data_IF_773066824030
#
_entry.id   IF_773066824030
#
_cell.length_a   1.000
_cell.length_b   1.000
_cell.length_c   1.000
_cell.angle_alpha   90.00
_cell.angle_beta   90.00
_cell.angle_gamma   90.00
#
_symmetry.space_group_name_H-M   'P 1'
#
loop_
_entity.id
_entity.type
_entity.pdbx_description
1 polymer ?
#
# COMPACT_ATOMS: atom_id res chain seq x y z
N UNK A 1 18.18 -6.14 22.76
CA UNK A 1 17.45 -4.74 21.72
C UNK A 1 16.36 -5.17 22.22
N UNK A 2 16.00 -4.09 22.52
CA UNK A 2 13.87 -3.94 22.74
C UNK A 2 13.45 -3.94 21.50
N UNK A 3 12.36 -4.83 21.06
CA UNK A 3 11.98 -5.24 19.74
C UNK A 3 10.70 -4.16 19.46
N UNK A 4 11.00 -2.95 20.48
CA UNK A 4 9.77 -2.23 19.96
C UNK A 4 10.30 -0.82 19.18
N UNK A 5 11.63 -0.91 19.33
CA UNK A 5 12.85 0.49 19.40
C UNK A 5 13.39 0.51 17.83
N UNK A 6 12.90 1.75 17.08
CA UNK A 6 13.05 1.83 15.76
C UNK A 6 14.36 1.97 15.24
N UNK A 7 14.97 1.11 15.22
CA UNK A 7 16.94 0.90 14.98
C UNK A 7 17.35 1.16 13.79
N UNK A 8 17.71 2.27 13.16
CA UNK A 8 17.86 2.59 11.80
C UNK A 8 19.58 2.52 12.38
N UNK A 9 20.80 1.60 12.25
CA UNK A 9 21.61 1.26 12.43
C UNK A 9 23.10 1.03 11.14
N UNK A 10 22.42 1.36 10.10
CA UNK A 10 23.54 1.36 8.90
C UNK A 10 23.67 2.68 8.06
N UNK A 11 23.32 3.53 8.56
CA UNK A 11 23.52 4.48 7.86
C UNK A 11 24.00 5.83 8.51
N UNK A 12 25.58 5.63 8.96
CA UNK A 12 26.54 6.13 9.36
C UNK A 12 27.32 6.59 8.26
N UNK A 13 27.43 6.27 7.08
CA UNK A 13 28.07 7.07 5.77
C UNK A 13 27.65 6.50 4.77
N UNK A 14 27.21 7.40 4.28
CA UNK A 14 26.68 7.42 2.83
C UNK A 14 27.03 8.77 2.25
N UNK A 15 27.83 9.45 1.68
CA UNK A 15 28.38 10.59 0.72
C UNK A 15 27.01 10.70 -0.27
N UNK A 16 26.88 11.49 -0.20
CA UNK A 16 26.06 12.46 -1.26
C UNK A 16 25.84 12.21 -3.06
N UNK A 17 25.27 10.49 -2.69
CA UNK A 17 25.20 10.00 -4.59
C UNK A 17 23.68 9.48 -4.11
N UNK A 18 22.35 10.19 -4.55
CA UNK A 18 21.30 9.78 -5.08
C UNK A 18 21.67 8.32 -5.81
N UNK A 19 21.92 7.32 -5.01
CA UNK A 19 21.37 6.10 -6.10
C UNK A 19 20.07 6.19 -7.22
N UNK A 20 20.59 6.80 -8.46
CA UNK A 20 19.40 5.97 -9.87
C UNK A 20 19.31 4.85 -9.83
N UNK A 21 18.19 4.74 -8.78
CA UNK A 21 17.30 3.50 -8.23
C UNK A 21 16.14 3.00 -9.61
N UNK A 22 16.82 2.48 -10.37
CA UNK A 22 16.74 1.35 -11.31
C UNK A 22 16.05 0.42 -11.47
N UNK A 23 14.54 0.28 -10.79
CA UNK A 23 13.70 -1.25 -10.75
C UNK A 23 13.13 -1.57 -12.22
N UNK A 24 13.93 -2.25 -12.78
CA UNK A 24 13.43 -2.83 -14.41
C UNK A 24 12.50 -3.95 -13.95
N UNK A 25 12.42 -4.71 -13.33
CA UNK A 25 11.62 -5.71 -13.03
C UNK A 25 11.36 -6.00 -11.64
N UNK A 26 10.27 -6.94 -11.29
CA UNK A 26 9.97 -7.63 -10.04
C UNK A 26 9.08 -8.79 -10.93
N UNK A 27 10.23 -9.77 -9.83
CA UNK A 27 9.71 -11.59 -10.34
C UNK A 27 9.54 -12.76 -9.06
N UNK A 28 8.65 -12.89 -9.15
CA UNK A 28 7.90 -14.18 -7.69
C UNK A 28 7.67 -15.45 -8.69
N UNK A 29 8.15 -16.60 -8.76
CA UNK A 29 8.08 -17.55 -9.03
C UNK A 29 7.84 -17.41 -10.63
N UNK A 30 6.82 -17.67 -11.51
CA UNK A 30 6.99 -18.18 -12.91
C UNK A 30 5.65 -15.87 -13.47
N UNK A 31 5.51 -15.73 -12.35
CA UNK A 31 5.00 -14.14 -12.57
C UNK A 31 5.46 -13.46 -12.55
N UNK A 32 5.96 -12.56 -13.53
CA UNK A 32 7.06 -11.85 -13.89
C UNK A 32 6.41 -10.05 -14.36
N UNK A 33 7.03 -9.03 -13.82
CA UNK A 33 6.33 -7.42 -14.00
C UNK A 33 7.17 -6.65 -14.36
N UNK A 34 7.52 -6.14 -15.69
CA UNK A 34 8.19 -5.67 -16.25
C UNK A 34 8.09 -3.87 -15.72
N UNK A 35 9.38 -3.19 -15.91
CA UNK A 35 8.89 -1.75 -15.42
C UNK A 35 9.80 -0.56 -16.31
N UNK A 36 9.32 0.04 -17.12
CA UNK A 36 9.67 0.91 -17.98
C UNK A 36 9.46 2.01 -18.06
N UNK A 37 10.38 3.17 -17.99
CA UNK A 37 10.07 4.93 -17.89
C UNK A 37 9.36 5.31 -19.30
N UNK A 38 9.52 4.14 -20.67
CA UNK A 38 9.54 4.34 -21.92
C UNK A 38 9.15 3.33 -22.45
N UNK A 39 7.78 3.89 -24.02
CA UNK A 39 7.63 2.26 -24.65
C UNK A 39 8.99 2.23 -25.66
N UNK A 40 10.13 2.51 -25.70
CA UNK A 40 11.41 2.29 -26.33
C UNK A 40 12.35 1.09 -25.07
N UNK A 41 12.42 1.34 -24.41
CA UNK A 41 12.68 0.68 -22.85
C UNK A 41 11.94 -0.29 -22.39
N UNK A 42 10.55 -0.34 -22.91
CA UNK A 42 9.61 -1.09 -22.97
C UNK A 42 9.72 -2.84 -23.75
N UNK A 43 9.57 -2.19 -24.70
CA UNK A 43 10.26 -3.47 -26.31
C UNK A 43 11.55 -3.87 -26.28
N UNK A 44 12.55 -2.70 -25.77
CA UNK A 44 13.96 -3.76 -25.32
C UNK A 44 13.74 -4.62 -24.10
N UNK A 45 13.11 -4.38 -23.31
CA UNK A 45 13.06 -5.26 -22.37
C UNK A 45 12.20 -6.94 -22.42
N UNK A 46 10.98 -6.43 -23.23
CA UNK A 46 10.52 -7.87 -24.09
C UNK A 46 11.05 -8.47 -25.08
N UNK A 47 11.82 -7.51 -26.26
CA UNK A 47 12.70 -8.50 -26.64
C UNK A 47 13.96 -9.13 -25.89
N UNK A 48 14.76 -8.57 -24.95
CA UNK A 48 15.23 -9.68 -24.19
C UNK A 48 14.82 -10.67 -23.37
N UNK A 49 13.36 -10.60 -22.78
CA UNK A 49 12.56 -11.50 -21.74
C UNK A 49 12.32 -12.60 -23.18
N UNK A 50 11.59 -12.49 -24.34
CA UNK A 50 11.65 -13.53 -25.19
C UNK A 50 13.41 -14.16 -25.98
N UNK A 51 14.50 -13.64 -25.85
CA UNK A 51 15.47 -14.46 -25.58
C UNK A 51 15.76 -15.18 -24.76
N UNK A 52 15.48 -14.64 -23.55
CA UNK A 52 15.69 -15.17 -22.23
C UNK A 52 14.70 -16.95 -22.04
N UNK A 53 12.94 -16.33 -22.53
CA UNK A 53 12.60 -17.74 -22.63
C UNK A 53 12.92 -18.73 -23.85
N UNK A 54 13.34 -18.32 -25.36
CA UNK A 54 13.91 -19.33 -26.10
C UNK A 54 15.24 -19.64 -25.31
N UNK A 55 15.70 -19.45 -25.01
CA UNK A 55 17.23 -20.15 -24.52
C UNK A 55 17.03 -21.23 -22.89
N UNK A 56 16.20 -20.86 -22.66
CA UNK A 56 15.02 -21.68 -21.66
C UNK A 56 14.56 -23.05 -21.51
N UNK A 57 14.08 -22.60 -23.30
CA UNK A 57 12.90 -23.38 -23.82
C UNK A 57 11.55 -23.46 -22.80
N UNK A 58 11.24 -22.41 -22.70
CA UNK A 58 10.26 -21.38 -21.89
C UNK A 58 9.58 -21.17 -23.01
N UNK A 59 7.89 -20.52 -22.70
CA UNK A 59 7.26 -19.91 -23.52
C UNK A 59 6.27 -19.13 -22.45
N UNK A 60 6.49 -16.98 -22.87
CA UNK A 60 5.12 -16.86 -22.03
C UNK A 60 3.67 -17.17 -22.84
N UNK A 61 2.45 -16.65 -21.70
CA UNK A 61 1.56 -16.48 -22.42
C UNK A 61 0.97 -15.07 -22.75
N UNK A 62 0.79 -14.78 -23.80
CA UNK A 62 0.84 -13.33 -24.31
C UNK A 62 -1.03 -13.19 -23.78
N UNK A 63 -1.58 -13.97 -23.64
CA UNK A 63 -3.14 -13.45 -23.18
C UNK A 63 -3.22 -13.28 -21.94
N UNK A 64 -2.13 -13.72 -20.85
CA UNK A 64 -1.82 -12.98 -19.55
C UNK A 64 -1.51 -11.47 -19.46
N UNK A 65 -1.19 -10.98 -20.19
CA UNK A 65 -0.37 -9.77 -20.50
C UNK A 65 -0.91 -8.44 -20.27
N UNK A 66 -0.54 -7.70 -19.06
CA UNK A 66 -1.28 -6.66 -18.66
C UNK A 66 -0.23 -5.50 -18.64
N UNK A 67 -1.09 -4.66 -19.77
CA UNK A 67 0.03 -3.14 -20.19
C UNK A 67 -0.50 -1.98 -18.70
N UNK A 68 0.33 -1.37 -18.18
CA UNK A 68 -0.14 -0.49 -17.43
C UNK A 68 0.61 0.51 -17.55
N UNK A 69 0.10 1.84 -18.14
CA UNK A 69 0.87 3.14 -18.50
C UNK A 69 -0.02 4.04 -18.15
N UNK A 70 1.10 5.43 -17.55
CA UNK A 70 0.46 6.63 -17.33
C UNK A 70 0.36 7.33 -18.70
N UNK A 71 0.81 7.22 -20.04
CA UNK A 71 0.46 8.20 -21.14
C UNK A 71 -0.70 8.58 -21.92
N UNK A 72 -1.13 7.43 -21.27
CA UNK A 72 -2.71 7.83 -22.39
C UNK A 72 -3.86 9.15 -21.11
N UNK A 73 -4.77 9.88 -22.31
CA UNK A 73 -6.00 10.92 -21.47
C UNK A 73 -6.78 10.09 -20.30
N UNK A 74 -6.81 10.97 -19.65
CA UNK A 74 -8.40 9.73 -18.16
C UNK A 74 -9.26 10.05 -18.96
N UNK A 75 -9.74 10.21 -19.84
CA UNK A 75 -10.91 10.68 -20.02
C UNK A 75 -12.00 10.08 -21.17
N UNK A 76 -11.28 8.43 -21.75
CA UNK A 76 -12.20 7.50 -22.40
C UNK A 76 -12.07 6.47 -21.61
N UNK A 77 -13.75 5.89 -21.12
CA UNK A 77 -14.41 4.95 -20.62
C UNK A 77 -14.36 3.67 -21.86
N UNK A 78 -13.68 3.87 -22.48
CA UNK A 78 -13.21 3.58 -24.21
C UNK A 78 -12.52 2.06 -23.70
N UNK A 79 -12.85 0.90 -24.57
CA UNK A 79 -11.99 0.04 -24.56
C UNK A 79 -10.22 0.47 -25.29
N UNK A 80 -9.65 0.51 -24.82
CA UNK A 80 -8.11 0.92 -25.16
C UNK A 80 -7.72 -0.23 -26.09
N UNK A 81 -7.28 0.66 -27.49
CA UNK A 81 -6.90 -0.44 -28.75
C UNK A 81 -5.48 -0.82 -28.22
N UNK A 82 -5.40 -2.76 -28.81
CA UNK A 82 -4.14 -2.91 -28.17
C UNK A 82 -2.39 -1.80 -29.17
N UNK A 83 -1.89 -1.96 -28.10
CA UNK A 83 -0.37 -1.48 -28.08
C UNK A 83 0.57 -2.61 -29.24
N UNK A 84 0.93 -2.50 -30.07
CA UNK A 84 2.12 -3.38 -30.61
C UNK A 84 3.49 -2.92 -30.38
N UNK A 85 4.37 -3.63 -29.80
CA UNK A 85 5.20 -3.55 -29.46
C UNK A 85 6.08 -4.27 -30.07
N UNK A 86 6.82 -3.96 -31.17
CA UNK A 86 7.67 -4.71 -32.52
C UNK A 86 8.90 -4.99 -32.15
N UNK A 87 9.43 -6.18 -31.61
CA UNK A 87 10.35 -6.66 -31.05
C UNK A 87 11.45 -6.77 -31.94
N UNK A 88 12.51 -6.57 -31.67
CA UNK A 88 13.75 -6.34 -32.02
C UNK A 88 13.99 -8.01 -32.67
N UNK A 89 13.87 -8.81 -34.01
CA UNK A 89 14.33 -9.51 -34.45
C UNK A 89 15.93 -10.41 -34.44
N UNK A 90 16.33 -11.10 -33.36
CA UNK A 90 17.15 -12.03 -33.44
C UNK A 90 17.57 -13.31 -33.78
N UNK A 91 18.66 -14.12 -33.61
CA UNK A 91 18.46 -15.57 -34.38
C UNK A 91 18.00 -16.22 -33.26
N UNK A 92 18.09 -15.81 -31.80
CA UNK A 92 17.31 -16.50 -30.70
C UNK A 92 15.74 -16.12 -30.27
N UNK A 93 14.87 -14.89 -31.08
CA UNK A 93 14.04 -14.27 -30.94
C UNK A 93 13.25 -14.97 -32.14
N UNK A 94 12.04 -15.49 -32.44
CA UNK A 94 11.36 -15.71 -33.83
C UNK A 94 9.75 -14.81 -33.79
N UNK A 95 9.76 -14.15 -32.38
CA UNK A 95 8.82 -13.52 -32.44
C UNK A 95 8.81 -11.44 -33.29
N UNK A 96 7.99 -11.63 -34.29
CA UNK A 96 7.88 -9.57 -34.68
C UNK A 96 7.54 -9.02 -33.57
N UNK A 97 6.49 -9.61 -33.30
CA UNK A 97 5.50 -8.50 -32.37
C UNK A 97 4.81 -8.82 -31.38
N UNK A 98 4.58 -8.22 -29.94
CA UNK A 98 3.93 -8.52 -28.80
C UNK A 98 2.70 -7.06 -29.14
N UNK A 99 1.36 -7.59 -28.89
CA UNK A 99 0.30 -6.84 -28.90
C UNK A 99 -0.35 -6.81 -27.80
N UNK A 100 0.02 -5.72 -26.67
CA UNK A 100 -0.93 -5.88 -25.18
C UNK A 100 -2.15 -4.75 -25.00
N UNK A 101 -2.95 -5.30 -24.54
CA UNK A 101 -4.25 -4.59 -24.37
C UNK A 101 -4.13 -3.30 -22.93
N UNK A 102 -4.06 -2.34 -22.94
CA UNK A 102 -3.83 -1.53 -21.66
C UNK A 102 -4.95 -1.49 -20.91
N UNK A 103 -4.72 -1.28 -19.60
CA UNK A 103 -5.76 -1.43 -18.63
C UNK A 103 -6.08 -0.05 -18.27
N UNK A 104 -7.75 0.47 -18.50
CA UNK A 104 -7.96 1.57 -17.92
C UNK A 104 -8.18 2.00 -16.92
N UNK A 105 -7.32 3.67 -16.53
CA UNK A 105 -7.02 4.13 -15.20
C UNK A 105 -7.73 3.86 -14.15
N UNK A 106 -9.30 3.43 -14.58
CA UNK A 106 -10.44 3.13 -13.46
C UNK A 106 -10.43 1.61 -13.38
N UNK A 107 -10.01 0.74 -13.87
CA UNK A 107 -9.86 -0.63 -13.57
C UNK A 107 -8.56 -0.85 -12.99
N UNK A 108 -8.95 -1.97 -12.22
CA UNK A 108 -8.30 -2.28 -10.66
C UNK A 108 -7.15 -3.90 -11.61
N UNK A 109 -6.14 -4.05 -10.94
CA UNK A 109 -5.35 -5.31 -11.19
C UNK A 109 -4.76 -5.32 -10.15
N UNK A 110 -4.22 -6.97 -10.32
CA UNK A 110 -4.08 -8.23 -9.60
C UNK A 110 -2.30 -8.43 -9.36
N UNK A 111 -1.70 -7.94 -8.57
CA UNK A 111 -0.27 -8.18 -8.50
C UNK A 111 -0.48 -9.06 -6.94
N UNK A 112 0.21 -10.14 -7.16
CA UNK A 112 0.59 -11.65 -6.20
C UNK A 112 -0.63 -11.52 -5.08
N UNK A 113 -2.14 -11.56 -5.91
CA UNK A 113 -3.67 -11.80 -4.89
C UNK A 113 -3.67 -10.47 -4.66
N UNK A 114 -2.96 -9.33 -4.24
CA UNK A 114 -3.27 -7.30 -4.02
C UNK A 114 -3.69 -6.59 -5.17
N UNK A 115 -5.27 -6.34 -4.87
CA UNK A 115 -5.21 -5.31 -6.09
C UNK A 115 -5.25 -4.17 -5.87
N UNK A 116 -4.77 -3.62 -7.05
CA UNK A 116 -4.01 -1.93 -7.11
C UNK A 116 -5.05 -1.55 -8.31
N UNK A 117 -5.13 -0.32 -7.99
CA UNK A 117 -5.59 0.86 -9.20
C UNK A 117 -4.59 1.80 -9.79
N UNK A 118 -4.67 2.23 -10.18
CA UNK A 118 -3.71 3.78 -11.33
C UNK A 118 -4.20 4.57 -10.65
N UNK A 119 -5.74 4.62 -10.11
CA UNK A 119 -5.70 6.19 -9.88
C UNK A 119 -5.56 6.07 -8.34
N UNK A 120 -5.79 4.50 -7.48
CA UNK A 120 -5.48 4.68 -6.10
C UNK A 120 -6.80 4.58 -5.67
N UNK A 121 -7.57 4.04 -5.86
CA UNK A 121 -9.41 4.50 -5.99
C UNK A 121 -9.18 2.79 -5.00
N UNK A 122 -9.63 2.95 -3.70
CA UNK A 122 -9.97 1.31 -2.62
C UNK A 122 -10.97 0.87 -2.91
N UNK A 123 -11.93 1.35 -3.97
CA UNK A 123 -13.47 0.91 -3.94
C UNK A 123 -13.74 -0.70 -4.47
N UNK A 124 -12.71 -0.96 -4.81
CA UNK A 124 -12.71 -2.62 -5.12
C UNK A 124 -11.92 -2.95 -3.82
N UNK A 125 -11.22 -3.15 -3.23
CA UNK A 125 -10.40 -3.53 -2.00
C UNK A 125 -11.85 -3.95 -1.52
N UNK A 126 -12.39 -2.38 -0.52
CA UNK A 126 -14.00 -2.16 0.09
C UNK A 126 -14.54 -3.45 -0.49
N UNK A 127 -14.86 -3.47 -1.71
CA UNK A 127 -16.04 -4.28 -2.09
C UNK A 127 -15.71 -6.03 -2.06
N UNK A 128 -14.51 -5.83 -2.21
CA UNK A 128 -13.84 -7.76 -1.92
C UNK A 128 -13.86 -7.54 -1.08
N UNK A 129 -13.45 -6.77 0.36
CA UNK A 129 -13.76 -7.30 2.13
C UNK A 129 -15.29 -7.50 2.31
N UNK A 130 -15.59 -6.64 1.92
CA UNK A 130 -17.61 -6.75 2.11
C UNK A 130 -18.08 -8.53 1.54
N UNK A 131 -17.38 -8.81 0.06
CA UNK A 131 -17.81 -9.91 -0.13
C UNK A 131 -17.28 -10.88 0.82
N UNK A 132 -15.74 -11.25 0.98
CA UNK A 132 -15.38 -11.80 2.47
C UNK A 132 -15.90 -12.13 3.05
N UNK A 133 -16.09 -10.92 4.00
CA UNK A 133 -16.56 -10.88 5.19
C UNK A 133 -18.42 -11.62 5.08
N UNK A 134 -19.09 -11.43 3.81
CA UNK A 134 -20.50 -12.06 3.36
C UNK A 134 -20.14 -13.37 3.22
N UNK A 135 -20.05 -13.92 2.55
CA UNK A 135 -19.19 -15.64 2.42
C UNK A 135 -19.07 -16.05 3.54
N UNK A 136 -18.32 -15.61 4.46
CA UNK A 136 -18.02 -16.20 5.52
C UNK A 136 -19.08 -15.81 6.35
N UNK A 137 -19.94 -14.73 6.45
CA UNK A 137 -21.38 -15.11 7.48
C UNK A 137 -22.12 -15.68 6.60
N UNK A 138 -22.47 -16.00 5.33
CA UNK A 138 -23.76 -16.68 4.90
C UNK A 138 -23.16 -18.34 5.41
N UNK A 139 -21.66 -18.94 5.33
CA UNK A 139 -21.32 -19.84 5.79
C UNK A 139 -21.44 -20.29 7.02
N UNK A 140 -21.42 -19.62 8.17
CA UNK A 140 -20.96 -19.79 9.90
C UNK A 140 -22.74 -19.20 10.23
N UNK A 141 -23.65 -18.90 9.46
CA UNK A 141 -25.16 -18.29 10.04
C UNK A 141 -25.79 -20.27 10.19
N UNK A 142 -25.91 -20.77 9.22
CA UNK A 142 -26.49 -22.05 9.57
C UNK A 142 -25.39 -23.20 10.46
N UNK A 143 -24.62 -23.02 10.57
CA UNK A 143 -23.57 -23.51 10.97
C UNK A 143 -23.94 -23.80 12.50
N UNK A 144 -24.01 -24.80 13.03
CA UNK A 144 -24.11 -25.39 14.19
C UNK A 144 -23.09 -25.32 15.35
N UNK A 145 -22.16 -23.78 15.37
CA UNK A 145 -20.95 -24.08 16.11
C UNK A 145 -20.88 -23.08 17.11
N UNK A 146 -20.18 -23.31 18.29
CA UNK A 146 -20.17 -22.67 19.60
C UNK A 146 -19.52 -20.75 19.04
N UNK A 147 -19.92 -19.87 19.95
CA UNK A 147 -19.20 -18.68 20.20
C UNK A 147 -17.79 -18.74 19.11
N UNK A 148 -17.53 -19.47 20.81
CA UNK A 148 -15.51 -19.79 20.82
C UNK A 148 -15.04 -20.42 19.78
N UNK A 149 -15.66 -21.04 18.81
CA UNK A 149 -15.11 -21.49 17.38
C UNK A 149 -15.38 -20.53 16.19
N UNK A 150 -17.07 -19.98 16.09
CA UNK A 150 -16.87 -18.70 15.71
C UNK A 150 -15.80 -17.52 15.31
N UNK A 151 -15.33 -16.96 17.05
CA UNK A 151 -14.60 -16.16 16.89
C UNK A 151 -12.92 -16.97 16.47
N UNK A 152 -13.14 -18.19 16.49
CA UNK A 152 -11.65 -18.82 16.54
C UNK A 152 -11.03 -18.54 14.43
N UNK A 153 -12.48 -18.92 13.80
CA UNK A 153 -11.90 -18.48 12.99
C UNK A 153 -12.55 -17.28 11.79
N UNK A 154 -13.18 -16.05 12.82
CA UNK A 154 -12.60 -15.13 12.16
C UNK A 154 -11.38 -14.66 12.41
N UNK A 155 -10.70 -14.84 13.76
CA UNK A 155 -9.81 -14.22 14.03
C UNK A 155 -8.50 -15.02 13.56
N UNK A 156 -8.30 -16.47 13.48
CA UNK A 156 -7.57 -16.93 12.88
C UNK A 156 -7.43 -17.04 11.35
N UNK A 157 -8.36 -17.02 10.47
CA UNK A 157 -9.09 -17.58 9.17
C UNK A 157 -9.16 -16.08 8.61
N UNK A 158 -10.67 -15.59 9.08
CA UNK A 158 -10.85 -14.14 7.92
C UNK A 158 -10.33 -13.10 8.21
N UNK A 159 -9.55 -12.79 9.51
CA UNK A 159 -8.78 -11.69 9.60
C UNK A 159 -7.78 -11.82 9.09
N UNK A 160 -6.79 -12.93 8.76
CA UNK A 160 -5.68 -13.15 7.62
C UNK A 160 -6.01 -13.00 6.45
N UNK A 161 -7.07 -13.00 6.03
CA UNK A 161 -7.49 -13.30 4.43
C UNK A 161 -7.64 -11.71 4.43
N UNK A 162 -8.62 -11.14 5.08
CA UNK A 162 -8.76 -9.77 5.25
C UNK A 162 -7.56 -8.69 4.96
N UNK A 163 -6.57 -8.74 5.77
CA UNK A 163 -5.16 -8.31 5.99
C UNK A 163 -4.60 -8.55 5.24
N UNK A 164 -4.40 -9.70 4.23
CA UNK A 164 -3.73 -10.02 3.08
C UNK A 164 -4.15 -9.06 1.77
N UNK A 165 -5.49 -9.02 1.88
CA UNK A 165 -5.74 -8.25 0.93
C UNK A 165 -5.92 -6.83 0.87
N UNK A 166 -5.86 -6.29 1.80
CA UNK A 166 -5.87 -4.96 2.02
C UNK A 166 -4.36 -4.26 2.60
N UNK A 167 -3.66 -5.53 2.64
CA UNK A 167 -1.95 -4.90 2.90
C UNK A 167 -1.29 -3.20 2.32
N UNK A 168 -1.93 -3.13 1.29
CA UNK A 168 -1.36 -1.67 1.11
C UNK A 168 -2.72 -1.27 0.49
N UNK A 169 -3.61 -0.90 1.67
CA UNK A 169 -4.73 -0.19 1.10
C UNK A 169 -5.35 0.27 2.99
N UNK A 170 -5.55 1.44 2.68
CA UNK A 170 -5.85 1.84 4.08
C UNK A 170 -7.03 2.50 3.95
N UNK A 171 -8.03 1.53 4.90
CA UNK A 171 -9.37 1.84 5.28
C UNK A 171 -9.50 2.80 6.67
N UNK A 172 -10.51 3.36 6.50
CA UNK A 172 -11.17 4.34 7.72
C UNK A 172 -11.60 3.06 8.70
N UNK A 173 -12.05 3.81 9.95
CA UNK A 173 -12.45 3.24 11.13
C UNK A 173 -14.18 2.95 10.23
N UNK A 174 -14.59 3.63 10.10
CA UNK A 174 -16.41 3.85 9.50
C UNK A 174 -16.22 2.57 8.89
N UNK A 175 -15.14 2.72 7.91
CA UNK A 175 -15.44 1.29 6.45
C UNK A 175 -15.31 0.00 7.24
N UNK A 176 -14.01 0.12 7.46
CA UNK A 176 -14.00 -1.19 8.95
C UNK A 176 -15.01 -1.31 9.40
N UNK A 177 -15.58 -0.74 10.35
CA UNK A 177 -16.78 -1.22 11.15
C UNK A 177 -17.63 -1.34 10.09
N UNK A 178 -18.23 -0.79 8.94
CA UNK A 178 -19.51 -1.25 7.84
C UNK A 178 -18.91 -2.86 7.35
N UNK A 179 -17.57 -2.83 7.17
CA UNK A 179 -17.40 -4.18 5.92
C UNK A 179 -17.75 -5.00 7.30
N UNK A 180 -17.36 -5.43 8.81
CA UNK A 180 -17.42 -5.90 10.03
C UNK A 180 -18.80 -6.22 10.60
N UNK A 181 -19.72 -5.20 9.63
CA UNK A 181 -21.32 -5.05 10.70
C UNK A 181 -21.47 -6.25 10.80
N UNK A 182 -22.05 -7.75 9.60
CA UNK A 182 -22.69 -8.51 9.60
C UNK A 182 -21.94 -9.27 10.48
N UNK A 183 -20.66 -9.83 10.37
CA UNK A 183 -20.24 -10.72 11.35
C UNK A 183 -20.10 -10.47 12.74
N UNK A 184 -19.76 -9.52 12.92
CA UNK A 184 -20.40 -8.61 14.51
C UNK A 184 -21.81 -8.66 15.26
N UNK A 185 -23.10 -8.67 14.03
CA UNK A 185 -24.21 -9.57 14.69
C UNK A 185 -24.39 -10.70 14.65
N UNK A 186 -23.93 -11.84 13.87
CA UNK A 186 -23.92 -13.06 13.70
C UNK A 186 -23.09 -13.42 14.84
N UNK A 187 -21.81 -13.33 15.29
CA UNK A 187 -21.01 -13.48 16.97
C UNK A 187 -22.25 -13.10 17.71
N UNK A 188 -22.83 -11.85 17.58
CA UNK A 188 -23.62 -11.50 19.01
C UNK A 188 -25.17 -12.40 18.95
N UNK A 189 -25.71 -13.08 17.84
CA UNK A 189 -26.61 -14.03 17.89
C UNK A 189 -25.84 -15.19 17.94
N UNK A 190 -24.93 -15.81 17.58
CA UNK A 190 -24.62 -16.94 18.10
C UNK A 190 -24.44 -17.00 19.79
N UNK A 191 -23.90 -16.03 20.20
CA UNK A 191 -23.40 -15.32 21.64
C UNK A 191 -24.86 -15.12 22.91
N UNK A 192 -26.38 -15.74 22.17
CA UNK A 192 -27.38 -15.31 22.79
C UNK A 192 -27.34 -13.57 23.07
N UNK A 193 -26.67 -12.86 22.23
CA UNK A 193 -26.28 -11.34 22.99
C UNK A 193 -27.14 -10.47 22.50
N UNK A 194 -28.15 -9.46 22.93
CA UNK A 194 -28.78 -8.51 22.48
C UNK A 194 -28.56 -8.08 21.21
N UNK A 195 -29.05 -7.55 20.00
CA UNK A 195 -28.46 -7.06 19.17
C UNK A 195 -28.08 -5.47 19.70
N UNK A 196 -28.93 -4.87 20.87
CA UNK A 196 -28.26 -3.45 20.98
C UNK A 196 -26.82 -3.46 22.36
N UNK A 197 -26.47 -4.57 22.60
CA UNK A 197 -25.33 -4.53 22.94
C UNK A 197 -24.01 -4.26 22.63
N UNK A 198 -23.18 -3.10 23.21
CA UNK A 198 -21.98 -2.24 22.95
C UNK A 198 -20.70 -3.46 22.41
N UNK A 199 -20.59 -2.52 20.98
CA UNK A 199 -19.74 -3.52 20.16
C UNK A 199 -18.35 -3.85 21.34
N UNK A 200 -17.75 -2.50 21.59
CA UNK A 200 -16.52 -3.16 22.59
C UNK A 200 -16.61 -4.51 23.46
N UNK A 201 -17.73 -4.51 23.75
CA UNK A 201 -17.67 -6.07 24.64
C UNK A 201 -17.24 -7.03 23.76
N UNK A 202 -17.28 -7.11 22.44
CA UNK A 202 -17.59 -7.93 21.75
C UNK A 202 -15.29 -8.44 21.43
N UNK A 203 -14.65 -7.08 21.47
CA UNK A 203 -13.55 -7.09 21.16
C UNK A 203 -12.24 -7.20 22.80
N UNK A 204 -13.19 -7.34 23.76
CA UNK A 204 -12.51 -7.51 25.13
C UNK A 204 -11.74 -9.08 25.38
N UNK A 205 -10.87 -9.27 25.42
CA UNK A 205 -9.77 -10.29 25.69
C UNK A 205 -10.30 -11.49 27.11
N UNK A 206 -10.82 -10.82 28.04
CA UNK A 206 -11.34 -11.14 28.73
C UNK A 206 -13.25 -11.83 28.98
N UNK A 207 -13.90 -11.29 27.64
CA UNK A 207 -14.98 -11.39 27.17
C UNK A 207 -15.22 -12.61 25.83
N UNK A 208 -15.23 -12.35 24.59
CA UNK A 208 -15.40 -12.97 23.26
C UNK A 208 -13.79 -13.33 22.78
N UNK A 209 -13.50 -12.28 23.24
CA UNK A 209 -11.68 -12.03 22.32
C UNK A 209 -11.61 -11.57 20.52
N UNK A 210 -12.73 -11.36 20.03
CA UNK A 210 -13.36 -10.81 18.82
C UNK A 210 -11.79 -9.67 18.47
N UNK A 211 -10.91 -9.80 17.17
CA UNK A 211 -10.65 -8.77 16.75
C UNK A 211 -11.13 -8.14 15.94
N UNK A 212 -10.83 -6.81 16.33
CA UNK A 212 -11.52 -5.63 15.32
C UNK A 212 -10.78 -4.96 14.36
N UNK A 213 -10.90 -5.49 13.14
CA UNK A 213 -10.17 -4.97 11.45
C UNK A 213 -9.71 -3.88 11.72
N UNK A 214 -10.18 -2.68 12.27
CA UNK A 214 -9.47 -1.55 12.09
C UNK A 214 -8.17 -1.13 13.23
N UNK A 215 -8.49 -2.19 14.14
CA UNK A 215 -7.18 -1.97 14.99
C UNK A 215 -5.95 -3.06 14.62
N UNK A 216 -6.57 -3.84 14.32
CA UNK A 216 -5.73 -5.31 13.31
C UNK A 216 -4.64 -4.77 12.20
N UNK A 217 -5.45 -4.06 11.20
CA UNK A 217 -4.92 -3.45 10.75
C UNK A 217 -3.89 -2.07 10.48
N UNK A 218 -4.43 -1.25 11.57
CA UNK A 218 -3.04 -0.40 12.38
C UNK A 218 -2.43 -0.79 12.60
N UNK A 219 -2.47 -1.86 13.43
CA UNK A 219 -0.64 -2.94 13.78
C UNK A 219 -0.65 -3.39 12.76
N UNK A 220 -1.02 -4.36 11.80
CA UNK A 220 -0.07 -4.74 10.58
C UNK A 220 0.89 -3.40 10.11
N UNK A 221 -0.11 -2.38 9.35
CA UNK A 221 0.55 -1.64 9.00
C UNK A 221 1.71 -0.89 9.69
N UNK A 222 1.85 -0.69 11.05
CA UNK A 222 2.87 0.01 11.89
C UNK A 222 4.26 -1.23 11.75
N UNK A 223 3.61 -2.67 11.91
CA UNK A 223 4.70 -3.36 11.98
C UNK A 223 5.77 -3.44 10.85
N UNK A 224 4.77 -3.73 9.70
CA UNK A 224 5.31 -2.98 8.19
C UNK A 224 6.21 -2.13 7.97
N UNK A 225 5.40 -0.83 8.44
CA UNK A 225 6.39 0.11 8.67
C UNK A 225 7.51 0.01 9.72
N UNK A 226 7.88 -0.49 10.41
CA UNK A 226 9.20 -0.96 11.42
C UNK A 226 9.70 -2.02 10.86
N UNK A 227 9.09 -3.22 9.83
CA UNK A 227 10.42 -3.51 9.37
C UNK A 227 10.97 -2.62 7.79
N UNK A 228 10.11 -1.98 7.31
CA UNK A 228 10.78 -1.34 6.48
C UNK A 228 11.96 -0.67 6.76
N UNK A 229 11.91 0.05 7.97
CA UNK A 229 12.63 1.35 8.68
C UNK A 229 13.92 0.51 8.95
N UNK A 230 13.51 -1.04 9.44
CA UNK A 230 14.71 -1.77 10.07
C UNK A 230 15.45 -2.70 9.41
N UNK A 231 14.77 -2.79 7.71
CA UNK A 231 15.11 -3.81 6.81
C UNK A 231 16.57 -3.77 6.59
N UNK A 232 17.42 -4.65 6.88
CA UNK A 232 18.80 -5.07 6.86
C UNK A 232 19.10 -4.94 5.23
N UNK A 233 18.51 -5.10 4.06
CA UNK A 233 18.66 -4.51 2.58
C UNK A 233 18.93 -2.66 2.41
N UNK A 234 20.24 -2.85 2.06
CA UNK A 234 20.44 -1.55 1.26
C UNK A 234 19.68 -1.41 0.62
N UNK A 235 19.35 -1.64 -0.32
CA UNK A 235 18.47 -1.61 -1.50
C UNK A 235 16.84 -0.99 -1.02
N UNK A 236 16.34 -1.93 -0.27
CA UNK A 236 14.95 -1.27 0.96
C UNK A 236 15.33 -0.13 1.29
N UNK A 237 16.29 -0.02 2.57
CA UNK A 237 16.15 0.94 2.72
C UNK A 237 16.40 2.37 2.54
N UNK A 238 17.16 2.45 1.23
CA UNK A 238 17.41 3.54 0.00
C UNK A 238 15.92 4.05 -0.45
N UNK A 239 14.87 3.14 -0.61
CA UNK A 239 13.75 3.22 -1.37
C UNK A 239 12.48 3.55 -0.05
N UNK A 240 12.67 3.26 0.84
CA UNK A 240 12.36 3.46 2.19
C UNK A 240 12.29 5.24 2.26
N UNK A 241 14.08 5.38 2.51
CA UNK A 241 14.56 7.43 2.36
C UNK A 241 13.90 7.86 1.09
N UNK A 242 14.34 7.84 -0.21
CA UNK A 242 13.49 8.54 -0.94
C UNK A 242 11.89 8.08 -1.32
N UNK A 243 11.14 7.86 -0.31
CA UNK A 243 10.08 7.05 -0.27
C UNK A 243 9.75 8.76 0.59
N UNK A 244 10.59 8.77 2.08
CA UNK A 244 10.18 9.63 3.15
C UNK A 244 10.48 10.95 2.13
N UNK A 245 11.41 11.06 1.49
CA UNK A 245 11.80 12.45 0.97
C UNK A 245 11.11 13.14 -0.17
N UNK A 246 10.22 11.84 -0.85
CA UNK A 246 8.75 11.92 -1.65
C UNK A 246 8.01 12.71 -1.00
N UNK A 247 7.79 12.13 0.02
CA UNK A 247 6.62 12.80 1.05
C UNK A 247 6.73 14.43 1.54
N UNK A 248 7.60 14.17 1.85
CA UNK A 248 8.37 15.84 1.92
C UNK A 248 8.21 16.40 1.02
N UNK A 249 8.36 16.09 -0.14
CA UNK A 249 8.59 17.21 -1.42
C UNK A 249 7.31 17.63 -1.12
N UNK A 250 6.29 16.48 -1.73
CA UNK A 250 4.68 16.26 -2.16
C UNK A 250 3.68 16.98 -0.83
N UNK A 251 4.57 17.15 0.12
CA UNK A 251 3.14 17.89 1.55
C UNK A 251 4.02 19.55 2.04
N UNK A 252 5.41 19.80 1.71
CA UNK A 252 6.27 20.90 1.59
C UNK A 252 6.49 20.74 3.59
N UNK A 253 7.04 19.77 3.91
CA UNK A 253 7.62 19.10 5.07
C UNK A 253 8.74 19.19 4.91
N UNK A 254 9.56 20.50 5.57
CA UNK A 254 10.77 20.71 5.99
C UNK A 254 11.49 19.78 6.46
N UNK A 255 11.09 19.39 7.83
CA UNK A 255 11.74 18.13 8.82
C UNK A 255 11.32 16.73 8.65
N UNK A 256 11.47 15.84 9.21
CA UNK A 256 11.36 14.16 9.32
C UNK A 256 10.15 14.47 9.27
N UNK A 257 9.24 13.29 8.44
CA UNK A 257 8.10 13.31 8.68
C UNK A 257 7.29 12.49 9.72
N UNK A 258 8.71 11.50 10.14
CA UNK A 258 8.54 11.25 11.97
C UNK A 258 8.29 12.35 12.56
N UNK A 259 9.15 13.63 12.67
CA UNK A 259 8.89 14.25 13.72
C UNK A 259 7.47 15.20 13.93
N UNK A 260 6.74 15.19 12.88
CA UNK A 260 5.06 15.97 12.51
C UNK A 260 4.29 15.20 13.95
N UNK A 261 4.28 16.51 15.04
CA UNK A 261 3.02 15.79 15.95
C UNK A 261 1.90 16.00 15.61
N UNK A 262 1.48 16.25 14.43
CA UNK A 262 -0.24 16.67 14.01
C UNK A 262 -0.33 16.73 12.64
N UNK A 263 -0.71 15.68 12.31
CA UNK A 263 -1.02 15.32 10.94
C UNK A 263 -2.28 16.13 10.36
N UNK A 264 -3.42 16.61 11.10
CA UNK A 264 -4.31 16.93 10.81
C UNK A 264 -4.34 18.12 9.67
N UNK A 265 -3.55 18.91 9.21
CA UNK A 265 -3.55 19.75 8.17
C UNK A 265 -3.50 19.36 6.81
N UNK A 266 -2.95 17.60 7.05
CA UNK A 266 -2.89 16.89 5.72
C UNK A 266 -4.00 15.72 5.32
N UNK A 267 -4.65 15.58 6.53
CA UNK A 267 -5.58 14.79 6.28
C UNK A 267 -6.94 14.96 5.41
N UNK A 268 -7.54 16.22 5.35
CA UNK A 268 -8.32 16.53 3.68
C UNK A 268 -7.27 16.28 2.47
N UNK A 269 -6.37 16.16 2.45
CA UNK A 269 -5.68 16.31 1.16
C UNK A 269 -5.99 14.68 0.72
N UNK A 270 -6.26 14.77 -0.78
CA UNK A 270 -6.74 13.75 -1.21
C UNK A 270 -5.38 12.60 -1.64
N UNK A 271 -4.63 13.08 -1.46
CA UNK A 271 -2.88 13.09 -1.69
C UNK A 271 -2.60 11.91 -0.62
N UNK A 272 -2.50 12.96 0.30
CA UNK A 272 -2.52 12.26 2.02
C UNK A 272 -2.99 10.81 2.06
N UNK A 273 -4.30 11.21 2.29
CA UNK A 273 -5.04 9.64 2.09
C UNK A 273 -4.87 8.96 1.79
N UNK A 274 -4.31 8.65 0.74
CA UNK A 274 -3.99 7.62 -0.65
C UNK A 274 -2.57 7.01 -0.61
N UNK A 275 -1.23 7.89 0.09
CA UNK A 275 -0.22 7.44 0.53
C UNK A 275 0.28 7.01 1.51
N UNK A 276 0.09 5.54 1.41
CA UNK A 276 0.16 4.45 2.80
C UNK A 276 1.32 4.42 3.75
N UNK A 277 1.98 4.72 3.22
CA UNK A 277 3.48 5.30 4.44
C UNK A 277 3.09 6.69 4.90
N UNK A 278 2.47 7.62 4.64
CA UNK A 278 2.29 8.90 5.10
C UNK A 278 0.91 8.63 6.15
N UNK A 279 -0.19 8.10 5.55
CA UNK A 279 -1.30 7.78 6.73
C UNK A 279 -0.85 6.68 7.92
N UNK A 280 0.00 5.95 7.06
CA UNK A 280 0.70 5.19 8.00
C UNK A 280 1.56 5.68 9.89
N UNK A 281 2.34 6.74 9.23
CA UNK A 281 3.08 7.72 10.29
C UNK A 281 2.33 8.15 10.97
N UNK A 282 1.06 8.89 10.28
CA UNK A 282 0.10 9.79 11.21
C UNK A 282 -0.61 8.85 12.31
N UNK A 283 -0.84 8.03 11.54
CA UNK A 283 -1.39 6.80 12.56
C UNK A 283 -0.72 6.02 13.62
N UNK A 284 0.64 5.93 13.44
CA UNK A 284 1.88 5.93 14.68
C UNK A 284 1.33 6.76 15.34
N UNK A 285 2.00 8.47 15.13
CA UNK A 285 1.50 9.76 15.93
C UNK A 285 -0.10 9.84 16.62
N UNK A 286 -0.73 9.16 16.45
CA UNK A 286 -1.98 8.71 17.25
C UNK A 286 -2.10 7.80 17.87
N UNK A 287 -0.56 7.23 18.03
CA UNK A 287 -0.76 5.83 19.27
C UNK A 287 -0.21 6.63 20.15
N UNK A 288 -0.36 6.22 21.60
CA UNK A 288 0.45 5.86 22.70
C UNK A 288 1.96 5.64 22.58
N UNK A 289 2.34 4.81 21.82
CA UNK A 289 3.59 4.41 21.30
C UNK A 289 4.43 5.24 20.51
N UNK A 290 5.58 6.13 21.67
CA UNK A 290 6.44 7.41 21.54
C UNK A 290 7.38 6.61 20.55
N UNK A 291 7.65 7.11 18.89
CA UNK A 291 9.27 6.94 18.77
C UNK A 291 10.40 7.49 19.61
N UNK A 292 11.27 6.86 20.06
CA UNK A 292 12.59 7.35 21.15
C UNK A 292 13.33 8.49 20.21
N UNK A 293 13.12 9.27 20.65
CA UNK A 293 13.60 10.63 19.88
C UNK A 293 15.46 10.45 19.91
N UNK A 294 15.86 9.90 20.77
CA UNK A 294 17.06 9.25 21.11
C UNK A 294 17.97 8.30 19.21
N UNK A 295 16.73 8.11 18.43
CA UNK A 295 17.15 6.90 17.45
C UNK A 295 16.80 7.90 16.34
N UNK A 296 15.79 9.12 16.37
CA UNK A 296 15.59 10.45 15.33
C UNK A 296 16.84 10.65 14.65
N UNK A 297 17.47 11.50 15.74
CA UNK A 297 19.26 11.94 15.93
C UNK A 297 19.96 10.75 14.81
N UNK A 298 20.08 9.78 14.50
CA UNK A 298 20.65 8.60 13.74
C UNK A 298 20.10 8.71 12.16
N UNK A 299 18.47 9.00 12.13
CA UNK A 299 18.10 9.27 10.60
C UNK A 299 19.30 10.44 10.27
N UNK A 300 19.39 10.19 8.80
CA UNK A 300 19.88 11.29 8.05
C UNK A 300 19.10 12.56 8.43
N UNK A 301 19.51 13.74 8.42
CA UNK A 301 19.11 14.31 8.58
C UNK A 301 18.54 15.21 7.39
N UNK A 302 17.23 14.81 7.48
CA UNK A 302 16.08 14.92 5.99
C UNK A 302 15.77 16.29 6.42
N UNK A 303 16.47 17.86 6.88
CA UNK A 303 16.15 18.76 6.87
C UNK A 303 16.43 19.43 5.79
N UNK A 304 15.64 19.73 4.91
CA UNK A 304 15.97 21.05 3.99
C UNK A 304 16.63 22.07 4.22
N UNK A 305 17.38 22.21 3.93
CA UNK A 305 18.91 23.03 4.43
C UNK A 305 18.85 24.44 4.22
N UNK A 306 17.74 24.86 3.54
CA UNK A 306 17.00 26.71 3.24
C UNK A 306 15.80 26.84 4.16
N UNK A 307 15.43 25.97 5.09
CA UNK A 307 13.73 25.74 5.43
C UNK A 307 13.86 25.77 7.40
N UNK A 308 14.45 27.50 7.69
CA UNK A 308 13.94 27.22 9.13
C UNK A 308 12.85 27.62 9.85
N UNK A 309 11.80 27.68 8.92
CA UNK A 309 9.92 28.21 9.39
C UNK A 309 9.50 26.98 8.37
N UNK A 310 8.46 26.38 8.98
CA UNK A 310 7.74 25.43 8.37
C UNK A 310 6.41 26.38 7.75
N UNK A 311 5.77 26.32 6.38
CA UNK A 311 5.36 27.42 5.49
C UNK A 311 3.51 26.81 6.34
N UNK A 312 3.49 25.59 6.86
CA UNK A 312 2.22 25.04 7.18
C UNK A 312 2.17 25.24 8.71
N UNK A 313 3.07 26.28 9.28
CA UNK A 313 3.36 27.14 10.68
C UNK A 313 2.80 28.42 10.68
N UNK A 314 3.06 29.20 9.28
CA UNK A 314 3.27 30.14 9.43
C UNK A 314 1.94 30.74 8.74
N UNK A 315 0.87 30.12 8.15
CA UNK A 315 -0.44 30.17 7.04
C UNK A 315 -1.27 29.14 8.09
N UNK A 316 -2.83 30.04 8.26
CA UNK A 316 -3.71 29.21 8.23
C UNK A 316 -3.79 27.62 7.21
N UNK A 317 -4.57 27.00 8.22
CA UNK A 317 -4.55 25.00 7.06
C UNK A 317 -5.39 25.78 5.86
N UNK A 318 -6.67 26.52 5.51
CA UNK A 318 -7.20 26.67 4.63
C UNK A 318 -6.48 27.48 3.63
N UNK A 319 -5.38 28.61 3.97
CA UNK A 319 -4.75 29.26 3.17
C UNK A 319 -3.40 28.38 2.54
N UNK A 320 -2.62 27.62 3.51
CA UNK A 320 -1.47 26.55 3.02
C UNK A 320 -2.11 25.30 2.03
N UNK A 321 -3.33 24.48 2.35
CA UNK A 321 -4.28 23.88 1.32
C UNK A 321 -4.64 24.53 0.04
N UNK A 322 -4.65 25.77 -0.12
CA UNK A 322 -5.37 26.60 -1.29
C UNK A 322 -3.92 26.65 -2.14
N UNK A 323 -2.64 26.98 -1.63
CA UNK A 323 -1.22 27.29 -2.28
C UNK A 323 -0.40 26.27 -2.07
N UNK A 324 -0.61 25.24 -1.74
CA UNK A 324 -0.32 23.85 -2.00
C UNK A 324 0.19 23.09 -3.03
N UNK A 325 -0.56 23.53 -4.29
CA UNK A 325 -0.33 22.91 -5.54
C UNK A 325 0.31 23.85 -6.41
N UNK A 326 0.57 25.29 -5.81
CA UNK A 326 0.91 25.88 -6.36
C UNK A 326 2.54 26.28 -6.52
N UNK A 327 2.73 25.89 -4.98
CA UNK A 327 4.19 25.89 -4.28
C UNK A 327 4.93 24.88 -4.82
N UNK A 328 4.33 23.54 -5.03
CA UNK A 328 4.48 22.22 -5.42
C UNK A 328 5.20 22.11 -6.78
N UNK A 329 4.87 23.35 -7.82
CA UNK A 329 5.45 23.11 -9.48
C UNK A 329 6.37 24.02 -9.60
N UNK A 330 6.59 25.04 -8.71
CA UNK A 330 8.20 25.42 -8.61
C UNK A 330 9.66 24.52 -7.89
#
# INVERSE_FOLDING_TARGET
>A
MDPYVLSILSLIDSQDSSPDLKINNLVFMDDSTLISSSKVGMKSMLSITEEFYQINNTSANYNKYVLITNSFPLSSSSTLSPITFNLELFSLNSIPSIAITPISMTTSFRFLGVWFNIKNSRDFVKKQLKRECYSFVVTIRPAKLSVKQVVYLHNAILILKLEYRMQVTHLSESDCHLITRSIRSVVKYKANFSCSLPNPILFLSQALGLINLFAHQRQCHIINLFLMANSSSSFIQSLFIYRLRLIQYNFLIPISPFLIKNWSIWFSLFSFKKDYIACTIALLNSTPFRLLYTQLLKLPNLSLLDGHVPLFECMTPKAFKAYLLILCKR
#
